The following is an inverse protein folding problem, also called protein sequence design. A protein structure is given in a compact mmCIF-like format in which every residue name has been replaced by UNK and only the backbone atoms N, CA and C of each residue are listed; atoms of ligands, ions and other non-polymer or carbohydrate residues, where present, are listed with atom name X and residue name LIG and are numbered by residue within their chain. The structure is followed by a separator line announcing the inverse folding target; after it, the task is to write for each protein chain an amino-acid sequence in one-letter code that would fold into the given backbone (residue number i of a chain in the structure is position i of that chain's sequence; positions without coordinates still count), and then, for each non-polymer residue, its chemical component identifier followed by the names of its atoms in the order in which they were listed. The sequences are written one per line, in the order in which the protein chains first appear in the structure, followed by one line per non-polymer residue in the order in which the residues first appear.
data_IF_418510042094
#
_entry.id   IF_418510042094
#
_cell.length_a   1.000
_cell.length_b   1.000
_cell.length_c   1.000
_cell.angle_alpha   90.00
_cell.angle_beta   90.00
_cell.angle_gamma   90.00
#
_symmetry.space_group_name_H-M   'P 1'
#
loop_
_entity.id
_entity.type
_entity.pdbx_description
1 polymer ?
#
# COMPACT_ATOMS: atom_id res chain seq x y z
N UNK A 1 -8.62 41.92 -2.72
CA UNK A 1 -7.67 40.74 -3.22
C UNK A 1 -8.77 39.37 -2.98
N UNK A 2 -9.31 38.71 -2.94
CA UNK A 2 -10.27 37.44 -2.70
C UNK A 2 -9.31 36.41 -2.57
N UNK A 3 -9.06 35.59 -1.43
CA UNK A 3 -8.31 34.43 -0.98
C UNK A 3 -8.86 33.68 -1.33
N UNK A 4 -8.93 32.98 -2.64
CA UNK A 4 -9.96 31.94 -2.45
C UNK A 4 -9.52 30.37 -2.37
N UNK A 5 -10.50 30.03 -1.06
CA UNK A 5 -10.67 28.82 -1.63
C UNK A 5 -9.53 27.77 -0.92
N UNK A 6 -9.13 27.81 -0.05
CA UNK A 6 -9.00 26.35 0.74
C UNK A 6 -9.99 25.73 0.92
N UNK A 7 -9.98 24.10 0.07
CA UNK A 7 -11.35 23.11 0.62
C UNK A 7 -12.01 23.19 2.14
N UNK A 8 -13.28 23.83 1.94
CA UNK A 8 -13.89 23.52 3.20
C UNK A 8 -14.30 22.46 3.90
N UNK A 9 -14.00 21.34 3.20
CA UNK A 9 -13.78 19.42 3.76
C UNK A 9 -12.96 19.49 4.54
N UNK A 10 -11.98 20.47 4.75
CA UNK A 10 -10.49 20.43 5.98
C UNK A 10 -10.78 21.14 6.68
N UNK A 11 -11.46 22.23 7.63
CA UNK A 11 -11.81 23.00 7.97
C UNK A 11 -12.75 22.23 8.81
N UNK A 12 -13.75 21.41 9.01
CA UNK A 12 -14.13 20.96 10.02
C UNK A 12 -13.84 20.23 10.84
N UNK A 13 -12.46 19.63 10.90
CA UNK A 13 -12.26 18.75 11.47
C UNK A 13 -10.64 18.97 12.34
N UNK A 14 -10.60 20.53 12.61
CA UNK A 14 -9.45 20.89 12.95
C UNK A 14 -10.04 21.98 14.66
N UNK A 15 -9.80 21.66 15.48
CA UNK A 15 -10.42 22.71 16.69
C UNK A 15 -9.19 23.92 16.37
N UNK A 16 -9.53 24.87 16.84
CA UNK A 16 -8.63 26.37 16.95
C UNK A 16 -7.43 25.65 18.00
N UNK A 17 -6.32 25.02 17.48
CA UNK A 17 -5.38 24.49 18.67
C UNK A 17 -4.29 25.98 18.59
N UNK A 18 -3.96 25.98 19.93
CA UNK A 18 -3.83 26.91 20.93
C UNK A 18 -1.73 27.04 20.68
N UNK A 19 -1.72 25.38 20.25
CA UNK A 19 -0.10 26.04 19.88
C UNK A 19 0.26 24.84 18.69
N UNK A 20 1.14 25.31 17.49
CA UNK A 20 1.47 24.68 17.13
C UNK A 20 2.22 22.94 17.24
N UNK A 21 2.61 22.58 18.21
CA UNK A 21 2.75 21.27 18.88
C UNK A 21 1.25 20.23 18.65
N UNK A 22 0.22 21.07 19.42
CA UNK A 22 -1.17 20.47 19.21
C UNK A 22 -1.70 19.70 17.63
N UNK A 23 -1.36 20.82 17.00
CA UNK A 23 -1.79 21.07 15.37
C UNK A 23 -0.67 19.77 14.97
N UNK A 24 0.36 19.44 15.12
CA UNK A 24 1.25 18.77 14.61
C UNK A 24 1.04 17.27 15.30
N UNK A 25 0.32 16.60 16.49
CA UNK A 25 0.24 16.17 17.35
C UNK A 25 -1.08 15.52 16.22
N UNK A 26 -2.30 16.24 16.02
CA UNK A 26 -3.48 16.08 15.23
C UNK A 26 -2.94 15.64 13.77
N UNK A 27 -2.27 16.37 13.25
CA UNK A 27 -1.67 16.02 11.91
C UNK A 27 -1.29 14.28 11.65
N UNK A 28 -0.67 14.18 13.11
CA UNK A 28 0.55 12.84 13.24
C UNK A 28 -0.58 12.02 13.26
N UNK A 29 -1.53 12.23 14.64
CA UNK A 29 -2.65 10.93 14.22
C UNK A 29 -3.60 10.90 13.32
N UNK A 30 -4.03 11.93 12.12
CA UNK A 30 -4.93 11.77 11.21
C UNK A 30 -3.89 10.62 10.11
N UNK A 31 -2.41 11.39 9.92
CA UNK A 31 -1.41 10.40 8.72
C UNK A 31 -1.58 9.27 9.31
N UNK A 32 -1.39 8.86 11.02
CA UNK A 32 -1.24 7.54 11.54
C UNK A 32 -2.65 6.50 10.84
N UNK A 33 -3.94 7.12 11.05
CA UNK A 33 -5.00 6.65 10.75
C UNK A 33 -5.10 6.49 8.90
N UNK A 34 -4.69 7.45 8.07
CA UNK A 34 -4.50 7.15 7.25
C UNK A 34 -3.48 6.03 6.49
N UNK A 35 -2.57 6.62 7.21
CA UNK A 35 -1.50 5.12 7.31
C UNK A 35 -2.12 3.53 7.28
N UNK A 36 -2.39 3.36 8.29
CA UNK A 36 -2.92 1.73 8.76
C UNK A 36 -3.77 1.86 7.42
N UNK A 37 -5.12 2.40 6.96
CA UNK A 37 -6.00 2.68 5.98
C UNK A 37 -5.40 2.07 4.57
N UNK A 38 -4.04 2.56 4.66
CA UNK A 38 -3.04 2.59 3.15
C UNK A 38 -2.62 1.01 3.31
N UNK A 39 -2.12 0.38 4.30
CA UNK A 39 -1.54 -0.49 4.64
C UNK A 39 -2.49 -1.76 4.04
N UNK A 40 -3.78 -1.56 4.89
CA UNK A 40 -4.90 -2.88 4.45
C UNK A 40 -5.06 -2.60 3.13
N UNK A 41 -5.29 -1.26 2.17
CA UNK A 41 -5.23 -1.43 0.78
C UNK A 41 -4.78 -2.08 0.09
N UNK A 42 -3.52 -1.97 0.69
CA UNK A 42 -2.51 -2.62 -0.09
C UNK A 42 -1.91 -3.96 0.45
N UNK A 43 -2.42 -4.29 1.46
CA UNK A 43 -2.24 -6.08 1.55
C UNK A 43 -3.82 -6.92 0.80
N UNK A 44 -4.98 -5.76 1.10
CA UNK A 44 -5.70 -6.65 0.29
C UNK A 44 -5.28 -6.54 -1.65
N UNK A 45 -4.81 -5.73 -1.61
CA UNK A 45 -4.28 -5.61 -3.52
C UNK A 45 -3.47 -7.12 -3.55
N UNK A 46 -2.34 -7.07 -2.61
CA UNK A 46 -1.51 -7.90 -2.76
C UNK A 46 -1.98 -9.15 -2.61
N UNK A 47 -2.59 -9.50 -1.93
CA UNK A 47 -3.40 -10.97 -1.47
C UNK A 47 -4.49 -11.01 -2.33
N UNK A 48 -5.13 -10.20 -3.24
CA UNK A 48 -5.97 -10.97 -4.66
C UNK A 48 -5.32 -11.00 -5.60
N UNK A 49 -3.92 -9.97 -6.21
CA UNK A 49 -3.16 -10.60 -7.20
C UNK A 49 -3.15 -11.41 -7.33
N UNK A 50 -3.45 -11.23 -8.97
CA UNK A 50 -3.27 -12.49 -9.71
C UNK A 50 -2.35 -12.27 -11.07
N UNK A 51 -1.96 -13.44 -11.93
CA UNK A 51 -1.47 -12.77 -13.33
C UNK A 51 -2.85 -13.57 -14.30
N UNK A 52 -3.01 -12.70 -15.19
CA UNK A 52 -4.07 -11.95 -15.76
C UNK A 52 -3.91 -12.77 -17.44
N UNK A 53 -2.58 -13.22 -17.71
CA UNK A 53 -2.15 -13.45 -18.71
C UNK A 53 -2.05 -11.82 -20.06
N UNK A 54 -2.63 -11.21 -19.41
CA UNK A 54 -2.58 -10.47 -20.67
C UNK A 54 -1.36 -9.32 -20.79
N UNK A 55 -0.68 -9.30 -19.60
CA UNK A 55 0.80 -8.74 -19.80
C UNK A 55 1.87 -10.06 -19.57
N UNK A 56 3.27 -8.87 -19.47
CA UNK A 56 4.17 -10.56 -19.52
C UNK A 56 4.29 -11.07 -17.65
N UNK A 57 4.67 -12.25 -17.88
CA UNK A 57 5.51 -12.36 -16.15
C UNK A 57 6.36 -11.59 -15.17
N UNK A 58 6.94 -10.80 -15.90
CA UNK A 58 8.05 -9.70 -15.51
C UNK A 58 7.28 -8.79 -15.14
N UNK A 59 6.20 -7.99 -16.30
CA UNK A 59 5.39 -7.07 -15.67
C UNK A 59 4.77 -7.42 -14.08
N UNK A 60 3.94 -7.98 -13.97
CA UNK A 60 3.31 -8.69 -13.02
C UNK A 60 3.99 -8.68 -12.04
N UNK A 61 5.28 -9.80 -12.09
CA UNK A 61 6.33 -9.70 -10.76
C UNK A 61 6.82 -8.38 -10.33
N UNK A 62 6.75 -7.05 -11.51
CA UNK A 62 7.07 -5.41 -10.84
C UNK A 62 5.97 -5.41 -9.98
N UNK A 63 4.59 -5.61 -10.80
CA UNK A 63 3.84 -4.93 -9.66
C UNK A 63 3.86 -5.56 -8.26
N UNK A 64 3.92 -6.94 -8.19
CA UNK A 64 3.68 -7.03 -6.92
C UNK A 64 5.36 -6.28 -5.97
N UNK A 65 5.74 -6.56 -6.92
CA UNK A 65 7.36 -5.39 -5.89
C UNK A 65 7.35 -4.13 -5.84
N UNK A 66 6.08 -3.69 -6.65
CA UNK A 66 5.82 -2.30 -6.02
C UNK A 66 4.95 -2.09 -5.06
N UNK A 67 3.98 -3.29 -4.92
CA UNK A 67 3.20 -3.11 -3.73
C UNK A 67 3.98 -3.10 -2.55
N UNK A 68 5.18 -4.25 -2.58
CA UNK A 68 5.57 -4.59 -1.30
C UNK A 68 6.98 -3.51 -1.13
N UNK A 69 7.04 -2.63 -1.97
CA UNK A 69 8.21 -1.37 -2.06
C UNK A 69 7.27 -0.39 -1.19
N UNK A 70 5.91 -0.23 -1.27
CA UNK A 70 5.15 1.01 -0.79
C UNK A 70 4.86 0.52 0.48
N UNK A 71 4.69 -0.90 0.99
CA UNK A 71 4.48 -1.35 2.47
C UNK A 71 5.63 -1.51 2.96
N UNK A 72 7.06 -1.81 2.53
CA UNK A 72 7.69 -0.90 3.21
C UNK A 72 8.33 0.41 3.48
N UNK A 73 7.97 0.88 2.81
CA UNK A 73 7.66 2.68 3.02
C UNK A 73 6.91 3.02 4.22
N UNK A 74 5.73 2.32 4.35
CA UNK A 74 4.91 2.26 5.22
C UNK A 74 5.12 1.50 6.82
N UNK A 75 6.45 0.93 7.22
CA UNK A 75 7.00 0.32 8.26
C UNK A 75 6.88 -0.98 8.34
N UNK A 76 6.20 -1.38 6.88
CA UNK A 76 5.83 -2.98 6.75
C UNK A 76 6.56 -3.58 5.93
N UNK A 77 7.67 -4.57 6.67
CA UNK A 77 8.64 -5.27 5.66
C UNK A 77 8.34 -6.76 5.96
N UNK A 78 8.56 -7.03 4.49
CA UNK A 78 8.08 -8.53 5.04
C UNK A 78 9.47 -9.73 4.55
N UNK A 79 9.38 -10.70 4.64
CA UNK A 79 10.40 -11.81 4.33
C UNK A 79 10.70 -12.28 3.41
N UNK A 80 11.92 -12.77 2.69
CA UNK A 80 11.86 -12.63 1.08
C UNK A 80 11.02 -14.51 1.05
N UNK A 81 11.24 -14.96 1.84
CA UNK A 81 10.32 -16.43 1.70
C UNK A 81 8.85 -15.79 1.67
N UNK A 82 8.23 -15.16 1.80
CA UNK A 82 6.96 -14.78 1.98
C UNK A 82 6.85 -14.12 0.18
N UNK A 83 7.71 -13.13 0.17
CA UNK A 83 7.29 -12.57 -1.20
C UNK A 83 7.89 -13.37 -2.39
N UNK A 84 8.48 -14.57 -1.98
CA UNK A 84 8.79 -15.26 -3.49
C UNK A 84 7.75 -16.51 -3.53
N UNK A 85 6.85 -16.93 -2.38
CA UNK A 85 5.45 -17.73 -2.06
C UNK A 85 4.65 -17.02 -2.50
N UNK A 86 4.47 -15.28 -2.39
CA UNK A 86 3.43 -14.83 -2.83
C UNK A 86 3.41 -14.98 -4.66
N UNK A 87 4.43 -14.20 -4.91
CA UNK A 87 4.98 -14.17 -6.14
C UNK A 87 4.73 -15.32 -7.24
N UNK A 88 5.06 -16.75 -7.02
CA UNK A 88 5.00 -17.98 -7.37
C UNK A 88 3.11 -18.63 -7.45
N UNK A 89 2.47 -18.41 -6.03
CA UNK A 89 1.33 -18.58 -6.06
C UNK A 89 0.63 -17.70 -6.64
N UNK A 90 0.75 -15.86 -6.98
CA UNK A 90 0.03 -15.61 -7.85
C UNK A 90 -0.36 -16.01 -10.05
N UNK A 91 0.71 -17.09 -10.04
CA UNK A 91 0.42 -17.69 -11.45
C UNK A 91 -0.25 -18.53 -11.56
N UNK A 92 -0.86 -18.43 -12.58
CA UNK A 92 -2.01 -19.78 -12.76
C UNK A 92 -1.58 -21.25 -12.65
N UNK A 93 -3.04 -21.63 -12.97
CA UNK A 93 -1.91 -23.48 -12.99
C UNK A 93 -1.28 -23.94 -14.48
N UNK A 94 -1.17 -22.71 -15.00
CA UNK A 94 -0.23 -23.01 -16.00
C UNK A 94 1.66 -23.18 -15.72
N UNK A 95 1.54 -22.30 -14.70
CA UNK A 95 3.12 -22.46 -14.50
C UNK A 95 3.29 -23.98 -13.02
N UNK A 96 2.36 -24.72 -12.84
CA UNK A 96 2.47 -25.41 -11.52
C UNK A 96 3.48 -25.86 -11.19
N UNK A 97 4.64 -26.46 -12.95
CA UNK A 97 5.48 -27.33 -12.73
C UNK A 97 6.98 -26.63 -12.16
N UNK A 98 6.56 -24.68 -12.53
CA UNK A 98 7.32 -23.97 -11.86
C UNK A 98 7.45 -24.37 -10.17
N UNK A 99 5.63 -23.96 -9.61
CA UNK A 99 5.38 -23.48 -8.40
C UNK A 99 6.27 -24.94 -7.66
N UNK A 100 6.05 -25.75 -8.10
CA UNK A 100 6.92 -26.97 -6.92
C UNK A 100 8.19 -26.81 -6.61
N UNK A 101 8.93 -25.82 -7.77
CA UNK A 101 10.12 -25.57 -7.30
C UNK A 101 10.66 -24.50 -6.49
N UNK A 102 9.59 -23.41 -6.55
CA UNK A 102 10.12 -22.40 -5.69
C UNK A 102 8.73 -22.33 -4.45
N UNK A 103 7.96 -22.92 -4.03
CA UNK A 103 7.29 -23.57 -2.69
C UNK A 103 8.05 -24.67 -2.24
#
# INVERSE_FOLDING_TARGET
MSLMILNETIRGGIPTLVTAKKFLEIIEKQHAGSAKARIGLLMDKLESIRFDRQESVRAHILHIADLLYQLKDLGLDMENDYIVHKSVNSLPRAFDTFKVHYN
#
